data_IF_035389984417
#
_entry.id   IF_035389984417
#
_cell.length_a   1.000
_cell.length_b   1.000
_cell.length_c   1.000
_cell.angle_alpha   90.00
_cell.angle_beta   90.00
_cell.angle_gamma   90.00
#
_symmetry.space_group_name_H-M   'P 1'
#
loop_
_entity.id
_entity.type
_entity.pdbx_description
1 polymer ?
#
# COMPACT_ATOMS: atom_id res chain seq x y z
N UNK A 1 -8.99 18.31 14.43
CA UNK A 1 -8.72 18.83 13.39
C UNK A 1 -7.68 17.65 12.91
N UNK A 2 -7.51 17.70 11.65
CA UNK A 2 -6.61 16.74 10.75
C UNK A 2 -6.34 17.52 9.79
N UNK A 3 -5.17 16.82 8.71
CA UNK A 3 -4.46 17.70 8.13
C UNK A 3 -4.73 16.71 6.45
N UNK A 4 -5.97 16.85 6.02
CA UNK A 4 -6.36 16.43 4.59
C UNK A 4 -5.60 16.86 3.32
N UNK A 5 -5.20 16.37 2.67
CA UNK A 5 -5.22 16.18 1.57
C UNK A 5 -6.04 15.59 0.08
N UNK A 6 -6.04 15.87 -0.98
CA UNK A 6 -6.57 15.47 -2.46
C UNK A 6 -5.19 14.96 -2.94
N UNK A 7 -5.77 13.13 -2.67
CA UNK A 7 -5.08 12.16 -3.34
C UNK A 7 -5.37 11.99 -5.03
N UNK A 8 -4.30 11.97 -5.70
CA UNK A 8 -4.82 12.71 -7.32
C UNK A 8 -4.65 11.21 -7.68
N UNK A 9 -3.28 10.34 -7.35
CA UNK A 9 -2.93 8.80 -8.43
C UNK A 9 -1.98 7.79 -7.50
N UNK A 10 -2.10 6.70 -7.44
CA UNK A 10 -1.12 5.69 -6.94
C UNK A 10 -0.44 5.48 -8.08
N UNK A 11 1.24 5.87 -7.98
CA UNK A 11 2.12 4.92 -8.91
C UNK A 11 3.03 4.28 -8.50
N UNK A 12 3.89 2.94 -8.55
CA UNK A 12 4.82 2.04 -8.31
C UNK A 12 5.39 2.36 -9.12
N UNK A 13 7.07 2.37 -9.20
CA UNK A 13 7.73 2.70 -10.14
C UNK A 13 7.77 3.53 -10.84
N UNK A 14 7.29 3.44 -12.28
CA UNK A 14 7.28 3.99 -13.32
C UNK A 14 5.20 4.16 -13.72
N UNK A 15 4.61 3.40 -13.16
CA UNK A 15 3.21 2.92 -13.56
C UNK A 15 2.22 3.17 -12.62
N UNK A 16 1.47 3.80 -12.54
CA UNK A 16 0.01 4.46 -12.02
C UNK A 16 -0.85 3.16 -11.91
N UNK A 17 -1.16 2.83 -11.17
CA UNK A 17 -2.54 2.31 -10.92
C UNK A 17 -3.51 2.73 -11.25
N UNK A 18 -4.27 2.08 -12.13
CA UNK A 18 -6.09 1.97 -12.27
C UNK A 18 -6.76 1.57 -11.62
N UNK A 19 -6.96 3.04 -10.75
CA UNK A 19 -8.19 2.94 -9.93
C UNK A 19 -9.36 4.18 -10.38
N UNK A 20 -10.44 3.08 -9.73
CA UNK A 20 -12.33 4.30 -9.72
C UNK A 20 -11.64 5.54 -9.36
N UNK A 21 -11.99 6.29 -10.37
CA UNK A 21 -11.67 7.61 -9.81
C UNK A 21 -12.83 8.17 -8.51
N UNK A 22 -13.59 8.11 -8.18
CA UNK A 22 -14.71 7.83 -6.95
C UNK A 22 -13.96 7.46 -5.32
N UNK A 23 -12.61 6.75 -5.86
CA UNK A 23 -11.70 6.47 -4.65
C UNK A 23 -11.05 8.00 -4.57
N UNK A 24 -11.13 8.48 -4.73
CA UNK A 24 -10.20 9.64 -4.60
C UNK A 24 -11.08 11.00 -4.10
N UNK A 25 -12.44 10.90 -4.30
CA UNK A 25 -13.32 12.09 -4.07
C UNK A 25 -12.96 12.30 -2.31
N UNK A 26 -13.61 13.89 -2.66
CA UNK A 26 -13.92 14.59 -0.96
C UNK A 26 -14.98 14.30 -0.82
N UNK A 27 -15.57 13.65 0.58
CA UNK A 27 -16.60 14.28 1.18
C UNK A 27 -16.83 13.13 2.64
N UNK A 28 -18.31 13.28 3.09
CA UNK A 28 -17.85 12.66 4.60
C UNK A 28 -17.57 11.00 4.29
N UNK A 29 -16.69 10.80 4.81
CA UNK A 29 -15.83 9.15 4.63
C UNK A 29 -15.02 8.98 3.94
N UNK A 30 -14.59 10.20 2.87
CA UNK A 30 -13.48 10.08 1.60
C UNK A 30 -12.59 11.15 2.06
N UNK A 31 -11.08 10.94 1.97
CA UNK A 31 -10.33 11.82 1.80
C UNK A 31 -8.92 10.95 2.44
N UNK A 32 -7.26 11.52 1.94
CA UNK A 32 -6.68 10.97 2.62
C UNK A 32 -6.26 12.10 3.37
N UNK A 33 -5.42 11.29 4.98
CA UNK A 33 -5.42 12.46 6.37
C UNK A 33 -3.89 11.90 6.22
N UNK A 34 -2.88 13.33 6.53
CA UNK A 34 -1.52 12.61 7.02
C UNK A 34 -1.81 12.69 9.09
N UNK A 35 -1.11 11.39 8.91
CA UNK A 35 -1.24 11.71 10.84
C UNK A 35 -0.06 11.09 10.98
N UNK A 36 1.06 12.00 12.15
CA UNK A 36 1.71 11.51 12.42
C UNK A 36 1.59 10.49 13.96
N UNK A 37 0.28 10.22 14.35
CA UNK A 37 0.44 9.32 15.58
C UNK A 37 0.30 7.97 14.88
N UNK A 38 0.15 7.81 13.42
CA UNK A 38 -0.03 6.65 13.06
C UNK A 38 1.19 6.20 12.11
N UNK A 39 1.94 4.63 12.50
CA UNK A 39 3.17 3.85 12.31
C UNK A 39 2.68 3.99 10.77
N UNK A 40 1.66 2.67 10.18
CA UNK A 40 1.24 2.33 9.05
C UNK A 40 0.44 3.51 8.05
N UNK A 41 0.44 3.44 6.58
CA UNK A 41 -0.81 3.71 6.04
C UNK A 41 -1.64 2.97 6.20
N UNK A 42 -2.85 3.55 6.08
CA UNK A 42 -3.96 2.94 5.99
C UNK A 42 -4.88 2.97 4.81
N UNK A 43 -4.41 1.68 4.13
CA UNK A 43 -5.02 2.05 2.59
C UNK A 43 -7.11 1.22 2.31
N UNK A 44 -7.79 2.08 1.62
CA UNK A 44 -9.39 1.01 1.11
C UNK A 44 -8.72 -0.21 0.53
N UNK A 45 -9.12 -1.11 0.58
CA UNK A 45 -9.24 -2.53 -0.19
C UNK A 45 -8.45 -2.44 -1.50
N UNK A 46 -9.56 -1.56 -2.09
CA UNK A 46 -9.51 -1.13 -3.52
C UNK A 46 -8.32 -0.51 -3.89
N UNK A 47 -7.42 0.41 -3.39
CA UNK A 47 -6.17 0.73 -3.41
C UNK A 47 -5.01 -0.76 -2.80
N UNK A 48 -4.90 -1.15 -2.10
CA UNK A 48 -4.39 -1.84 -1.35
C UNK A 48 -4.01 -3.06 -2.20
N UNK A 49 -4.92 -3.49 -2.74
CA UNK A 49 -4.69 -5.05 -3.35
C UNK A 49 -3.90 -4.78 -4.58
N UNK A 50 -4.34 -3.83 -5.55
CA UNK A 50 -3.49 -3.14 -6.87
C UNK A 50 -2.24 -2.87 -6.51
N UNK A 51 -1.69 -2.29 -5.15
CA UNK A 51 -0.84 -1.52 -4.86
C UNK A 51 0.61 -2.71 -4.81
N UNK A 52 -0.14 -3.61 -4.04
CA UNK A 52 0.47 -4.73 -3.34
C UNK A 52 1.03 -5.74 -4.24
N UNK A 53 -0.22 -5.82 -5.46
CA UNK A 53 0.07 -6.90 -6.74
C UNK A 53 1.29 -6.47 -7.25
N UNK A 54 0.43 -4.99 -7.57
CA UNK A 54 1.99 -4.23 -8.90
C UNK A 54 3.41 -4.17 -8.17
N UNK A 55 3.56 -3.93 -6.73
CA UNK A 55 4.66 -4.18 -5.96
C UNK A 55 5.44 -5.45 -6.54
N UNK A 56 5.16 -6.54 -6.19
CA UNK A 56 5.09 -7.77 -6.23
C UNK A 56 5.58 -8.15 -7.67
N UNK A 57 4.67 -7.62 -8.69
CA UNK A 57 5.38 -7.95 -9.92
C UNK A 57 6.22 -7.30 -10.47
N UNK A 58 6.79 -6.33 -9.85
CA UNK A 58 8.26 -5.45 -10.23
C UNK A 58 9.05 -5.76 -9.64
N UNK A 59 8.92 -7.02 -8.81
CA UNK A 59 10.20 -7.59 -7.97
C UNK A 59 10.28 -8.74 -8.19
N UNK A 60 10.71 -9.20 -9.40
CA UNK A 60 10.35 -11.13 -9.93
C UNK A 60 11.20 -12.05 -8.84
N UNK A 61 12.54 -11.30 -8.63
CA UNK A 61 13.33 -11.69 -7.52
C UNK A 61 12.77 -11.78 -6.02
N UNK A 62 11.83 -11.28 -5.72
CA UNK A 62 11.56 -11.52 -4.37
C UNK A 62 11.19 -12.85 -3.86
N UNK A 63 11.58 -13.19 -3.04
CA UNK A 63 10.94 -14.60 -2.52
C UNK A 63 10.69 -14.38 -0.90
N UNK A 64 9.19 -14.70 -1.75
CA UNK A 64 7.74 -14.56 -0.30
C UNK A 64 7.25 -15.75 -0.15
N UNK A 65 7.79 -16.02 1.36
CA UNK A 65 7.10 -17.04 2.11
C UNK A 65 6.16 -17.04 3.20
N UNK A 66 4.69 -17.48 2.75
CA UNK A 66 4.08 -17.58 4.06
C UNK A 66 4.40 -18.36 5.03
N UNK A 67 3.91 -17.61 6.56
CA UNK A 67 4.09 -18.17 7.29
C UNK A 67 2.86 -17.99 8.18
N UNK A 68 2.95 -19.69 9.19
CA UNK A 68 1.51 -19.95 9.85
C UNK A 68 0.46 -19.89 8.49
N UNK A 69 0.85 -19.79 7.69
CA UNK A 69 -0.81 -19.14 6.14
C UNK A 69 -1.77 -18.71 7.01
N UNK A 70 -1.06 -17.66 7.07
CA UNK A 70 -1.90 -16.08 7.80
C UNK A 70 -1.14 -15.11 6.65
N UNK A 71 0.12 -15.38 7.23
CA UNK A 71 1.05 -14.05 6.57
C UNK A 71 2.09 -13.81 5.39
N UNK A 72 2.22 -13.54 4.18
CA UNK A 72 3.10 -13.03 3.67
C UNK A 72 3.92 -12.25 3.55
N UNK A 73 5.03 -13.09 3.71
CA UNK A 73 6.27 -12.31 4.06
C UNK A 73 7.85 -12.06 3.34
N UNK A 74 8.73 -10.88 3.36
CA UNK A 74 9.87 -11.40 2.24
C UNK A 74 11.03 -10.53 3.18
N UNK A 75 12.24 -11.09 3.38
CA UNK A 75 13.33 -10.61 3.79
C UNK A 75 13.78 -9.22 3.01
N UNK A 76 13.80 -8.38 3.79
CA UNK A 76 13.85 -6.60 3.64
C UNK A 76 15.23 -6.97 4.16
N UNK A 77 16.27 -6.61 2.97
CA UNK A 77 17.81 -6.42 3.35
C UNK A 77 18.45 -7.55 3.69
N UNK A 78 19.42 -7.86 3.31
CA UNK A 78 20.53 -8.39 3.58
C UNK A 78 20.54 -8.87 5.34
N UNK A 79 19.78 -7.76 6.05
CA UNK A 79 19.86 -7.90 7.38
C UNK A 79 18.75 -9.21 7.60
N UNK A 80 18.56 -9.84 8.85
CA UNK A 80 17.88 -10.66 9.17
C UNK A 80 16.25 -9.90 9.64
N UNK A 81 15.94 -9.17 8.63
CA UNK A 81 14.45 -8.46 9.08
C UNK A 81 13.24 -8.82 7.81
N UNK A 82 12.19 -9.34 8.26
CA UNK A 82 11.45 -10.14 7.68
C UNK A 82 10.40 -8.88 7.68
N UNK A 83 9.68 -9.02 6.64
CA UNK A 83 8.52 -7.79 6.37
C UNK A 83 7.68 -8.12 5.59
N UNK A 84 6.69 -8.74 6.65
CA UNK A 84 5.18 -9.20 6.40
C UNK A 84 3.56 -8.58 6.50
N UNK A 85 2.98 -9.20 5.23
CA UNK A 85 1.50 -8.23 5.58
C UNK A 85 0.62 -9.04 6.22
#
# INVERSE_FOLDING_TARGET
PHYSINMTAVQVGLDFLNLPTDVFGVGDNKGTIIDSGTTLAYLPEMVYEPLVSKIISQQPDLKVHTVHDEYTCFQYSERRVWMCN
#
